data_IF_061430605941
#
_entry.id   IF_061430605941
#
_cell.length_a   1.000
_cell.length_b   1.000
_cell.length_c   1.000
_cell.angle_alpha   90.00
_cell.angle_beta   90.00
_cell.angle_gamma   90.00
#
_symmetry.space_group_name_H-M   'P 1'
#
loop_
_entity.id
_entity.type
_entity.pdbx_description
1 polymer ?
#
# COMPACT_ATOMS: atom_id res chain seq x y z
N UNK A 1 -27.79 4.79 0.54
CA UNK A 1 -27.30 6.50 -0.21
C UNK A 1 -26.74 6.11 -1.43
N UNK A 2 -27.22 6.60 -2.74
CA UNK A 2 -26.84 7.04 -3.65
C UNK A 2 -25.30 7.54 -4.06
N UNK A 3 -24.62 7.07 -4.61
CA UNK A 3 -23.12 6.95 -4.67
C UNK A 3 -23.13 7.52 -6.03
N UNK A 4 -23.15 8.92 -5.91
CA UNK A 4 -23.10 9.38 -7.69
C UNK A 4 -21.79 10.65 -7.97
N UNK A 5 -20.80 9.96 -7.68
CA UNK A 5 -19.13 9.88 -7.93
C UNK A 5 -18.40 8.82 -8.37
N UNK A 6 -16.99 9.10 -8.85
CA UNK A 6 -16.40 7.68 -9.15
C UNK A 6 -16.00 7.27 -7.43
N UNK A 7 -15.37 5.72 -7.83
CA UNK A 7 -14.64 5.19 -6.40
C UNK A 7 -13.62 5.10 -6.92
N UNK A 8 -12.60 5.61 -5.89
CA UNK A 8 -11.12 5.59 -6.08
C UNK A 8 -11.13 4.43 -4.92
N UNK A 9 -10.32 3.19 -5.22
CA UNK A 9 -9.77 2.35 -3.94
C UNK A 9 -8.07 2.78 -3.91
N UNK A 10 -7.80 2.85 -2.98
CA UNK A 10 -6.75 3.24 -2.28
C UNK A 10 -5.52 2.49 -1.74
N UNK A 11 -5.69 1.28 -1.93
CA UNK A 11 -5.64 0.16 -1.63
C UNK A 11 -5.54 -1.59 -2.43
N UNK A 12 -4.62 -1.56 -3.16
CA UNK A 12 -5.07 -2.92 -4.28
C UNK A 12 -4.01 -3.22 -4.49
N UNK A 13 -3.84 -4.80 -4.99
CA UNK A 13 -2.65 -5.44 -4.97
C UNK A 13 -2.28 -6.40 -6.54
N UNK A 14 -1.27 -6.76 -6.16
CA UNK A 14 -0.20 -7.51 -7.06
C UNK A 14 0.63 -8.44 -6.79
N UNK A 15 0.39 -8.85 -5.97
CA UNK A 15 1.40 -9.96 -5.56
C UNK A 15 2.08 -11.05 -6.16
N UNK A 16 2.98 -11.77 -5.90
CA UNK A 16 4.24 -12.64 -6.66
C UNK A 16 3.28 -13.41 -7.43
N UNK A 17 2.48 -13.80 -6.57
CA UNK A 17 1.34 -15.09 -7.35
C UNK A 17 0.19 -14.70 -8.41
N UNK A 18 -0.11 -13.28 -8.41
CA UNK A 18 -0.92 -12.69 -9.03
C UNK A 18 -0.13 -12.27 -10.38
N UNK A 19 1.95 -12.10 -10.43
CA UNK A 19 2.48 -11.80 -11.52
C UNK A 19 2.28 -12.46 -12.93
N UNK A 20 2.49 -11.63 -14.30
CA UNK A 20 2.93 -13.14 -15.32
C UNK A 20 4.44 -13.57 -15.25
N UNK A 21 4.14 -14.82 -15.46
CA UNK A 21 5.56 -15.84 -15.14
C UNK A 21 7.02 -14.60 -16.15
N UNK A 22 6.62 -13.98 -16.78
CA UNK A 22 7.60 -13.30 -18.01
C UNK A 22 7.85 -11.96 -17.16
N UNK A 23 7.28 -11.69 -15.74
CA UNK A 23 7.59 -10.03 -15.46
C UNK A 23 8.87 -9.82 -15.74
N UNK A 24 10.39 -10.29 -14.97
CA UNK A 24 11.49 -9.88 -14.77
C UNK A 24 11.79 -10.63 -16.19
N UNK A 25 11.67 -11.89 -16.85
CA UNK A 25 12.33 -12.82 -17.61
C UNK A 25 12.85 -12.26 -19.04
N UNK A 26 11.21 -11.70 -19.51
CA UNK A 26 11.34 -10.50 -20.47
C UNK A 26 12.78 -9.00 -20.49
N UNK A 27 12.89 -8.81 -19.53
CA UNK A 27 13.91 -7.96 -19.19
C UNK A 27 15.52 -7.98 -18.39
N UNK A 28 15.30 -9.28 -17.51
CA UNK A 28 16.66 -9.44 -17.20
C UNK A 28 17.40 -10.66 -17.74
N UNK A 29 16.92 -11.74 -18.47
CA UNK A 29 17.49 -12.92 -19.07
C UNK A 29 18.75 -12.78 -19.29
N UNK A 30 18.51 -11.93 -20.79
CA UNK A 30 19.57 -11.51 -21.26
C UNK A 30 20.92 -11.32 -20.69
N UNK A 31 20.67 -10.79 -19.36
CA UNK A 31 21.85 -10.05 -18.07
C UNK A 31 22.37 -10.78 -17.05
N UNK A 32 21.01 -11.72 -16.74
CA UNK A 32 21.29 -11.84 -15.48
C UNK A 32 20.91 -13.91 -15.57
N UNK A 33 20.51 -14.72 -16.45
CA UNK A 33 20.38 -16.12 -17.04
C UNK A 33 19.63 -16.63 -15.96
N UNK A 34 20.01 -17.63 -15.09
CA UNK A 34 19.26 -18.15 -14.34
C UNK A 34 18.89 -17.48 -13.37
N UNK A 35 20.02 -16.63 -12.93
CA UNK A 35 19.33 -15.53 -11.68
C UNK A 35 18.33 -14.03 -11.70
N UNK A 36 18.19 -14.30 -13.37
CA UNK A 36 16.83 -13.22 -13.00
C UNK A 36 15.50 -13.60 -12.84
N UNK A 37 15.08 -13.77 -11.71
CA UNK A 37 13.77 -14.52 -11.37
C UNK A 37 12.72 -14.63 -12.46
N UNK A 38 11.96 -15.93 -12.34
CA UNK A 38 11.66 -16.84 -13.22
C UNK A 38 10.75 -17.93 -12.59
N UNK A 39 9.78 -18.51 -12.92
CA UNK A 39 8.91 -19.42 -12.61
C UNK A 39 9.47 -21.07 -12.42
N UNK A 40 9.64 -21.50 -11.78
CA UNK A 40 9.57 -23.02 -12.04
C UNK A 40 7.86 -23.96 -11.17
N UNK A 41 8.24 -24.99 -12.34
CA UNK A 41 6.68 -25.89 -11.91
C UNK A 41 7.35 -26.80 -11.59
N UNK A 42 7.63 -27.56 -10.60
CA UNK A 42 7.94 -28.67 -10.27
C UNK A 42 7.42 -29.81 -10.22
N UNK A 43 7.53 -31.18 -10.72
CA UNK A 43 6.46 -32.64 -10.78
C UNK A 43 5.72 -32.27 -9.49
N UNK A 44 5.87 -32.11 -8.79
CA UNK A 44 5.38 -32.21 -7.12
C UNK A 44 5.02 -31.05 -6.85
N UNK A 45 4.16 -30.74 -6.17
CA UNK A 45 4.14 -28.96 -5.54
C UNK A 45 3.52 -27.91 -6.25
N UNK A 46 3.51 -26.67 -5.33
CA UNK A 46 3.22 -25.54 -6.64
C UNK A 46 4.15 -25.10 -7.15
N UNK A 47 3.89 -24.28 -8.10
CA UNK A 47 4.57 -23.54 -9.00
C UNK A 47 5.54 -22.34 -8.17
N UNK A 48 6.67 -21.89 -8.44
CA UNK A 48 7.18 -21.12 -7.52
C UNK A 48 7.58 -20.30 -8.06
N UNK A 49 8.10 -18.72 -7.81
CA UNK A 49 9.38 -18.10 -8.25
C UNK A 49 10.65 -18.05 -7.38
N UNK A 50 11.74 -18.71 -8.26
CA UNK A 50 12.74 -19.14 -8.23
C UNK A 50 13.77 -17.55 -8.37
N UNK A 51 15.28 -17.66 -8.13
CA UNK A 51 16.19 -16.88 -8.65
C UNK A 51 17.47 -17.25 -8.00
N UNK A 52 18.35 -17.92 -9.10
CA UNK A 52 19.15 -19.11 -8.83
C UNK A 52 18.65 -19.98 -7.83
N UNK A 53 19.45 -20.56 -6.68
CA UNK A 53 18.98 -20.90 -5.01
C UNK A 53 17.85 -20.78 -4.64
N UNK A 54 17.62 -19.57 -4.66
CA UNK A 54 16.53 -18.58 -3.69
C UNK A 54 15.17 -18.92 -4.17
N UNK A 55 14.10 -19.08 -3.47
CA UNK A 55 12.77 -19.39 -3.61
C UNK A 55 11.82 -17.98 -3.33
N UNK A 56 11.58 -16.77 -3.67
CA UNK A 56 10.37 -16.11 -3.15
C UNK A 56 9.44 -16.72 -2.82
N UNK A 57 8.49 -17.32 -3.50
CA UNK A 57 7.37 -17.45 -3.45
C UNK A 57 6.17 -18.57 -3.91
N UNK A 58 5.16 -18.84 -3.86
CA UNK A 58 4.49 -19.16 -4.82
C UNK A 58 3.91 -18.70 -6.14
N UNK A 59 4.06 -18.96 -6.95
CA UNK A 59 3.39 -18.26 -8.17
C UNK A 59 2.06 -18.85 -8.63
N UNK A 60 0.95 -18.48 -8.77
CA UNK A 60 -0.21 -18.69 -9.42
C UNK A 60 -0.90 -19.29 -8.32
N UNK A 61 -1.82 -20.09 -8.51
CA UNK A 61 -2.62 -20.85 -7.78
C UNK A 61 -4.27 -20.23 -7.64
N UNK A 62 -4.79 -21.20 -6.58
CA UNK A 62 -6.36 -20.75 -6.61
C UNK A 62 -6.00 -20.05 -5.53
N UNK A 63 -7.21 -18.68 -5.87
CA UNK A 63 -7.87 -18.13 -4.38
C UNK A 63 -8.38 -18.79 -3.14
N UNK A 64 -7.59 -18.48 -1.24
CA UNK A 64 -7.89 -19.08 -0.33
C UNK A 64 -9.79 -19.35 -0.41
N UNK A 65 -10.20 -20.43 -0.35
CA UNK A 65 -11.78 -20.24 0.25
C UNK A 65 -11.53 -20.34 1.98
N UNK A 66 -12.12 -19.83 2.44
CA UNK A 66 -12.58 -19.92 3.63
C UNK A 66 -13.65 -20.79 4.10
N UNK A 67 -13.45 -21.61 4.83
CA UNK A 67 -14.26 -22.42 5.57
C UNK A 67 -14.91 -21.99 6.62
N UNK A 68 -16.23 -22.11 6.26
CA UNK A 68 -16.93 -21.56 7.80
C UNK A 68 -17.92 -20.60 7.38
N UNK A 69 -18.56 -19.71 8.27
CA UNK A 69 -19.44 -19.05 8.26
C UNK A 69 -18.29 -17.32 7.45
N UNK A 70 -19.24 -17.44 6.28
CA UNK A 70 -18.54 -15.85 5.72
C UNK A 70 -18.90 -14.74 6.96
N UNK A 71 -17.84 -13.99 6.96
CA UNK A 71 -18.09 -12.64 7.21
C UNK A 71 -18.43 -11.67 6.15
N UNK A 72 -19.55 -11.15 7.11
CA UNK A 72 -20.18 -9.86 6.38
C UNK A 72 -19.24 -9.55 5.91
N UNK A 73 -19.56 -9.09 4.60
CA UNK A 73 -18.26 -7.90 3.75
C UNK A 73 -16.57 -8.67 3.40
N UNK A 74 -16.37 -10.14 2.90
CA UNK A 74 -15.43 -10.21 2.51
C UNK A 74 -15.42 -10.97 1.21
N UNK A 75 -14.18 -11.11 0.32
CA UNK A 75 -14.24 -11.40 -1.27
C UNK A 75 -14.61 -13.03 -1.25
N UNK A 76 -14.94 -13.75 -0.52
CA UNK A 76 -15.10 -14.93 -0.64
C UNK A 76 -16.28 -14.99 -1.38
N UNK A 77 -17.38 -14.25 -1.81
CA UNK A 77 -18.29 -14.28 -2.56
C UNK A 77 -17.91 -14.15 -3.34
N UNK A 78 -17.45 -14.61 -4.74
CA UNK A 78 -16.59 -14.35 -5.79
C UNK A 78 -17.77 -13.56 -7.33
N UNK A 79 -19.07 -13.11 -6.57
CA UNK A 79 -19.95 -12.24 -7.30
C UNK A 79 -20.34 -12.94 -9.03
N UNK A 80 -20.47 -14.83 -8.65
CA UNK A 80 -20.25 -15.13 -9.84
C UNK A 80 -18.93 -15.52 -10.87
N UNK A 81 -18.22 -15.13 -10.42
CA UNK A 81 -16.67 -14.97 -11.21
C UNK A 81 -16.48 -16.37 -10.91
N UNK A 82 -16.53 -17.12 -12.18
CA UNK A 82 -15.54 -18.67 -12.72
C UNK A 82 -14.55 -18.87 -12.52
N UNK A 83 -13.44 -17.69 -13.18
CA UNK A 83 -12.19 -17.93 -12.77
C UNK A 83 -11.40 -16.95 -11.61
N UNK A 84 -11.13 -18.52 -10.78
CA UNK A 84 -10.14 -18.12 -9.19
C UNK A 84 -8.95 -18.25 -9.46
N UNK A 85 -8.52 -18.09 -10.62
CA UNK A 85 -7.18 -18.14 -10.34
C UNK A 85 -6.66 -16.70 -9.95
N UNK A 86 -5.49 -16.47 -9.67
CA UNK A 86 -4.68 -15.25 -8.68
C UNK A 86 -4.11 -14.84 -9.66
N UNK A 87 -3.69 -15.28 -11.03
CA UNK A 87 -3.37 -14.35 -12.20
C UNK A 87 -4.45 -13.84 -12.38
N UNK A 88 -5.98 -13.68 -12.47
CA UNK A 88 -6.73 -13.10 -12.60
C UNK A 88 -6.24 -11.74 -12.40
N UNK A 89 -6.14 -11.06 -10.98
CA UNK A 89 -5.45 -9.54 -10.69
C UNK A 89 -4.55 -9.06 -11.73
N UNK A 90 -3.14 -9.80 -11.98
CA UNK A 90 -2.78 -9.36 -12.77
C UNK A 90 -2.53 -9.45 -14.24
N UNK A 91 -4.14 -9.83 -15.05
CA UNK A 91 -4.37 -9.44 -16.14
C UNK A 91 -5.47 -8.10 -15.86
N UNK A 92 -5.01 -6.82 -16.74
CA UNK A 92 -5.17 -5.76 -16.58
C UNK A 92 -6.54 -6.03 -17.15
N UNK A 93 -7.04 -6.46 -18.38
CA UNK A 93 -8.40 -6.54 -18.91
C UNK A 93 -9.49 -7.32 -17.59
N UNK A 94 -8.68 -8.39 -16.99
CA UNK A 94 -9.92 -9.27 -16.36
C UNK A 94 -9.81 -8.38 -14.84
N UNK A 95 -8.92 -7.50 -14.78
CA UNK A 95 -9.11 -6.74 -13.42
C UNK A 95 -9.73 -5.57 -13.68
N UNK A 96 -9.92 -5.14 -15.06
CA UNK A 96 -11.11 -3.87 -15.51
C UNK A 96 -12.42 -4.40 -15.17
N UNK A 97 -12.67 -5.85 -15.96
CA UNK A 97 -13.77 -6.26 -15.61
C UNK A 97 -13.96 -6.32 -14.24
N UNK A 98 -13.28 -6.68 -13.23
CA UNK A 98 -13.89 -6.67 -12.10
C UNK A 98 -13.79 -5.46 -10.90
N UNK A 99 -13.04 -4.53 -12.07
CA UNK A 99 -13.52 -3.48 -11.10
C UNK A 99 -14.76 -2.91 -11.19
N UNK A 100 -14.92 -2.92 -12.89
CA UNK A 100 -16.42 -2.61 -13.62
C UNK A 100 -17.50 -3.08 -12.76
N UNK A 101 -17.27 -4.58 -12.35
CA UNK A 101 -18.54 -5.32 -11.64
C UNK A 101 -18.64 -4.85 -9.96
N UNK A 102 -17.49 -4.53 -9.30
CA UNK A 102 -17.61 -3.91 -7.89
C UNK A 102 -18.45 -2.41 -8.19
N UNK A 103 -18.15 -1.81 -9.05
CA UNK A 103 -18.12 -0.16 -9.27
C UNK A 103 -17.54 0.62 -9.09
N UNK A 104 -16.08 -0.10 -8.84
CA UNK A 104 -15.08 1.01 -8.75
C UNK A 104 -14.22 1.38 -9.68
N UNK A 105 -13.96 2.83 -9.71
CA UNK A 105 -13.43 3.49 -10.86
C UNK A 105 -12.12 2.80 -10.95
N UNK A 106 -11.49 3.37 -10.39
CA UNK A 106 -9.91 3.88 -10.00
C UNK A 106 -9.15 2.36 -8.94
N UNK A 107 -8.43 1.69 -9.42
CA UNK A 107 -7.30 0.80 -8.22
C UNK A 107 -5.83 1.82 -8.35
N UNK A 108 -5.16 2.32 -6.98
CA UNK A 108 -3.51 2.54 -6.95
C UNK A 108 -3.52 1.03 -5.97
N UNK A 109 -2.66 0.26 -7.22
CA UNK A 109 -2.43 -0.65 -7.29
C UNK A 109 -0.70 -1.03 -7.01
N UNK A 110 -0.36 -1.90 -5.39
CA UNK A 110 0.51 -1.90 -4.96
C UNK A 110 1.00 -3.04 -5.40
N UNK A 111 2.92 -3.23 -6.17
CA UNK A 111 3.54 -4.10 -5.97
C UNK A 111 3.84 -5.24 -4.77
N UNK A 112 3.92 -6.70 -4.99
CA UNK A 112 4.24 -7.42 -3.99
C UNK A 112 4.60 -7.05 -2.73
N UNK A 113 3.63 -7.35 -1.66
CA UNK A 113 3.82 -7.14 -0.83
C UNK A 113 5.48 -7.68 0.49
N UNK A 114 5.68 -8.77 -0.05
CA UNK A 114 6.99 -9.37 0.27
C UNK A 114 8.47 -8.70 -0.66
N UNK A 115 9.19 -8.40 0.17
CA UNK A 115 10.71 -8.31 0.00
C UNK A 115 11.50 -8.98 -1.72
N UNK A 116 11.70 -8.51 -2.71
CA UNK A 116 12.52 -9.09 -3.65
C UNK A 116 13.94 -9.05 -2.61
N UNK A 117 14.05 -11.09 -2.53
CA UNK A 117 15.06 -11.64 -1.57
C UNK A 117 16.55 -12.30 -2.25
N UNK A 118 17.24 -11.34 -3.30
CA UNK A 118 18.21 -11.75 -3.44
C UNK A 118 19.73 -10.85 -2.78
N UNK A 119 20.81 -11.48 -2.82
CA UNK A 119 22.30 -11.03 -1.68
C UNK A 119 22.96 -10.53 -2.77
N UNK A 120 22.42 -10.48 -3.86
CA UNK A 120 23.01 -9.26 -4.97
C UNK A 120 22.61 -8.08 -5.87
N UNK A 121 22.96 -7.24 -5.08
CA UNK A 121 22.39 -5.43 -4.63
C UNK A 121 22.22 -5.10 -6.52
N UNK A 122 23.06 -5.64 -7.75
CA UNK A 122 23.14 -5.13 -8.27
C UNK A 122 21.59 -6.16 -8.85
N UNK A 123 21.44 -6.85 -9.28
CA UNK A 123 20.32 -8.03 -9.45
C UNK A 123 19.02 -7.39 -8.45
N UNK A 124 19.20 -6.87 -7.19
CA UNK A 124 17.42 -6.69 -6.30
C UNK A 124 17.97 -4.94 -7.54
N UNK A 125 18.60 -4.57 -7.39
CA UNK A 125 17.96 -3.02 -8.50
C UNK A 125 17.52 -2.99 -9.43
N UNK A 126 18.10 -4.00 -10.38
CA UNK A 126 17.53 -4.49 -11.90
C UNK A 126 16.24 -5.26 -11.69
N UNK A 127 15.80 -5.89 -10.50
CA UNK A 127 14.38 -6.30 -10.44
C UNK A 127 13.51 -5.39 -10.05
N UNK A 128 13.89 -4.40 -9.49
CA UNK A 128 12.80 -3.06 -8.84
C UNK A 128 12.56 -2.44 -9.95
N UNK A 129 13.40 -2.53 -11.16
CA UNK A 129 13.05 -1.15 -12.01
C UNK A 129 12.74 -1.88 -13.37
N UNK A 130 12.51 -3.71 -13.44
CA UNK A 130 12.13 -4.46 -14.23
C UNK A 130 10.93 -4.33 -13.61
N UNK A 131 10.48 -4.96 -12.49
CA UNK A 131 9.36 -4.49 -12.07
C UNK A 131 8.75 -3.26 -12.07
N UNK A 132 9.25 -1.77 -11.70
CA UNK A 132 8.24 -1.03 -12.24
C UNK A 132 8.21 -0.80 -13.54
N UNK A 133 8.91 -1.15 -14.86
CA UNK A 133 9.04 -0.80 -15.81
C UNK A 133 7.87 -2.11 -16.52
N UNK A 134 7.43 -3.31 -15.92
CA UNK A 134 6.53 -4.08 -16.27
C UNK A 134 4.96 -3.40 -15.84
N UNK A 135 5.05 -2.77 -14.75
CA UNK A 135 3.92 -2.20 -13.87
C UNK A 135 2.99 -0.73 -14.89
N UNK A 136 4.20 0.20 -15.36
CA UNK A 136 3.86 1.56 -16.11
C UNK A 136 3.56 0.79 -17.40
N UNK A 137 4.44 0.04 -18.46
CA UNK A 137 4.55 0.10 -19.97
C UNK A 137 3.51 -1.11 -20.28
N UNK A 138 3.05 -2.19 -19.12
CA UNK A 138 2.48 -3.35 -20.06
C UNK A 138 1.03 -3.29 -18.94
N UNK A 139 0.88 -3.16 -17.66
CA UNK A 139 0.13 -3.23 -17.27
C UNK A 139 -0.84 -2.19 -16.82
N UNK A 140 -0.51 -0.75 -16.46
CA UNK A 140 -1.31 0.22 -16.39
C UNK A 140 -1.49 0.97 -17.77
N UNK A 141 -1.03 0.70 -18.71
CA UNK A 141 -0.88 1.58 -20.10
C UNK A 141 -2.43 1.09 -20.41
N UNK A 142 -3.23 -0.20 -19.85
CA UNK A 142 -4.25 -0.47 -20.75
C UNK A 142 -5.46 0.47 -20.47
N UNK A 143 -5.13 1.06 -18.98
CA UNK A 143 -6.05 2.02 -18.45
C UNK A 143 -5.27 3.11 -17.83
N UNK A 144 -4.53 3.81 -18.02
CA UNK A 144 -3.84 5.06 -16.78
C UNK A 144 -4.54 5.64 -16.06
N UNK A 145 -5.83 5.97 -16.42
CA UNK A 145 -6.41 6.91 -15.52
C UNK A 145 -7.23 6.27 -14.41
N UNK A 146 -7.31 4.46 -14.70
CA UNK A 146 -7.77 3.48 -13.57
C UNK A 146 -7.34 2.53 -13.16
N UNK A 147 -5.85 2.18 -13.77
CA UNK A 147 -5.00 1.58 -13.27
C UNK A 147 -3.58 2.19 -12.67
N UNK A 148 -3.31 2.87 -11.40
CA UNK A 148 -2.85 3.88 -11.24
C UNK A 148 -1.88 2.89 -10.41
N UNK A 149 -0.50 2.49 -11.08
CA UNK A 149 0.78 2.08 -10.63
C UNK A 149 1.18 2.55 -9.31
N UNK A 150 1.48 2.00 -8.29
CA UNK A 150 2.58 2.40 -6.89
C UNK A 150 3.96 1.64 -7.31
N UNK A 151 4.63 2.87 -7.33
CA UNK A 151 6.52 1.94 -8.01
C UNK A 151 6.40 1.28 -6.50
N UNK A 152 7.60 0.33 -6.75
CA UNK A 152 8.51 -0.04 -5.56
C UNK A 152 9.77 0.56 -5.24
N UNK A 153 10.09 1.16 -4.16
CA UNK A 153 11.83 1.43 -4.45
C UNK A 153 12.25 0.32 -3.58
N UNK A 154 13.51 -0.13 -4.19
CA UNK A 154 14.29 -0.82 -2.98
C UNK A 154 14.56 0.38 -1.57
N UNK A 155 14.88 -0.78 -0.54
CA UNK A 155 14.72 -0.39 1.08
C UNK A 155 16.13 0.08 1.29
N UNK A 156 17.04 0.60 0.48
CA UNK A 156 18.28 1.65 0.73
C UNK A 156 18.23 2.74 0.16
N UNK A 157 18.85 4.40 0.46
CA UNK A 157 18.69 5.24 0.55
C UNK A 157 18.80 5.88 -0.87
N UNK A 158 20.40 4.89 -1.57
CA UNK A 158 20.91 5.41 -2.46
C UNK A 158 20.11 5.06 -3.49
N UNK A 159 19.67 3.34 -3.32
CA UNK A 159 19.19 2.48 -4.41
C UNK A 159 17.69 3.76 -4.84
N UNK A 160 17.03 3.38 -3.83
CA UNK A 160 15.49 4.41 -3.49
C UNK A 160 15.65 5.33 -4.60
N UNK A 161 16.67 6.39 -4.31
CA UNK A 161 16.69 7.73 -4.73
C UNK A 161 17.15 7.39 -6.22
N UNK A 162 17.56 6.52 -6.66
CA UNK A 162 18.20 6.34 -8.14
C UNK A 162 17.03 5.56 -8.46
N UNK A 163 16.27 4.70 -8.58
CA UNK A 163 15.16 4.35 -9.22
C UNK A 163 13.87 5.46 -8.69
N UNK A 164 13.73 6.07 -7.50
CA UNK A 164 12.91 7.20 -8.00
C UNK A 164 13.12 8.52 -9.06
N UNK A 165 14.21 8.49 -9.15
CA UNK A 165 14.69 9.67 -10.04
C UNK A 165 14.17 9.53 -11.41
N UNK A 166 14.35 7.90 -11.85
CA UNK A 166 14.51 7.23 -13.20
C UNK A 166 12.89 7.37 -13.62
N UNK A 167 11.99 7.34 -12.28
CA UNK A 167 10.79 7.21 -12.38
C UNK A 167 10.05 8.53 -12.57
N UNK A 168 11.09 9.86 -11.69
CA UNK A 168 9.98 11.20 -11.85
C UNK A 168 10.51 11.49 -13.54
N UNK A 169 12.14 11.46 -13.93
CA UNK A 169 12.20 11.67 -15.31
C UNK A 169 11.04 10.90 -16.35
N UNK A 170 11.18 9.57 -15.70
CA UNK A 170 10.12 8.82 -16.81
C UNK A 170 8.53 9.63 -17.48
N UNK A 171 8.08 10.01 -15.79
CA UNK A 171 6.75 10.17 -15.31
C UNK A 171 6.09 9.44 -15.24
N UNK A 172 4.57 9.88 -14.93
CA UNK A 172 3.54 9.29 -14.96
C UNK A 172 3.43 8.30 -12.93
N UNK A 173 4.40 8.23 -12.90
CA UNK A 173 4.49 7.85 -11.13
C UNK A 173 3.96 8.75 -9.94
N UNK A 174 2.77 8.72 -9.50
CA UNK A 174 2.17 9.21 -8.45
C UNK A 174 2.31 9.15 -7.42
N UNK A 175 2.72 7.65 -6.78
CA UNK A 175 3.71 7.42 -5.33
C UNK A 175 4.05 6.05 -5.82
N UNK A 176 4.95 6.12 -4.84
CA UNK A 176 6.11 5.10 -4.98
C UNK A 176 6.39 4.37 -3.59
N UNK A 177 6.12 3.32 -2.89
CA UNK A 177 6.15 2.69 -1.82
C UNK A 177 7.60 1.79 -1.51
N UNK A 178 7.74 2.34 0.10
CA UNK A 178 9.03 2.06 0.49
C UNK A 178 8.67 0.62 1.79
N UNK A 179 9.20 -0.21 1.46
CA UNK A 179 8.91 -1.36 2.20
C UNK A 179 10.02 -1.30 3.69
N UNK A 180 9.22 -0.40 4.84
CA UNK A 180 9.39 0.46 5.90
C UNK A 180 10.56 -0.97 6.86
N UNK A 181 9.73 -2.21 6.94
CA UNK A 181 10.32 -2.96 7.90
C UNK A 181 11.28 -3.90 7.05
N UNK A 182 11.91 -3.29 6.38
CA UNK A 182 13.57 -3.75 5.74
C UNK A 182 14.26 -2.90 5.28
N UNK A 183 14.01 -1.69 5.40
CA UNK A 183 14.60 -0.61 5.41
C UNK A 183 16.25 -0.17 6.35
N UNK A 184 17.28 -0.41 5.41
CA UNK A 184 18.87 -0.04 6.14
C UNK A 184 19.32 1.49 5.45
N UNK A 185 19.63 1.87 6.06
CA UNK A 185 19.54 2.01 7.66
C UNK A 185 18.11 2.60 7.77
N UNK A 186 17.56 2.92 9.51
CA UNK A 186 16.40 3.35 9.35
C UNK A 186 16.02 5.14 9.15
N UNK A 187 15.21 5.48 9.06
CA UNK A 187 14.81 6.90 8.55
C UNK A 187 15.45 8.27 8.96
N UNK A 188 15.73 7.80 10.67
CA UNK A 188 16.67 9.09 11.04
C UNK A 188 18.13 9.62 10.24
N UNK A 189 18.13 8.15 9.41
CA UNK A 189 19.66 8.01 9.10
C UNK A 189 19.55 9.45 7.57
N UNK A 190 20.43 10.54 7.50
CA UNK A 190 20.57 11.36 6.99
C UNK A 190 20.49 11.15 5.07
N UNK A 191 21.03 9.82 4.75
CA UNK A 191 21.39 9.40 3.60
C UNK A 191 20.10 9.00 2.60
N UNK A 192 18.92 9.22 3.45
CA UNK A 192 17.46 9.47 2.92
C UNK A 192 17.32 10.57 2.55
N UNK A 193 18.25 11.72 3.31
CA UNK A 193 17.73 13.49 3.08
C UNK A 193 17.45 13.33 0.95
N UNK A 194 18.43 12.87 -0.15
CA UNK A 194 17.90 13.19 -0.98
C UNK A 194 16.71 12.35 -1.80
N UNK A 195 16.25 11.48 -1.02
CA UNK A 195 14.97 10.77 -1.33
C UNK A 195 13.31 11.34 -1.36
N UNK A 196 13.71 11.98 0.14
CA UNK A 196 12.76 12.84 0.62
C UNK A 196 12.61 14.28 -0.14
N UNK A 197 13.98 14.94 -0.08
CA UNK A 197 13.95 16.18 -0.92
C UNK A 197 13.65 15.74 -2.85
N UNK A 198 14.00 14.71 -2.89
CA UNK A 198 13.38 14.27 -4.72
C UNK A 198 11.78 14.23 -3.93
N UNK A 199 11.09 13.48 -3.67
CA UNK A 199 9.94 13.08 -3.36
C UNK A 199 8.87 14.95 -3.23
N UNK A 200 9.28 15.68 -2.19
CA UNK A 200 9.11 16.59 -2.29
C UNK A 200 8.71 17.51 -3.35
N UNK A 201 10.01 17.72 -4.24
CA UNK A 201 10.15 18.36 -5.96
C UNK A 201 9.56 17.58 -6.86
N UNK A 202 9.38 16.21 -6.49
CA UNK A 202 8.35 15.99 -7.99
C UNK A 202 6.63 15.94 -7.64
N UNK A 203 6.49 15.52 -6.26
CA UNK A 203 5.35 15.39 -5.69
C UNK A 203 5.04 14.12 -6.02
N UNK A 204 5.88 13.35 -6.24
CA UNK A 204 5.53 12.07 -5.76
C UNK A 204 5.13 11.36 -4.34
N UNK A 205 3.52 10.68 -4.42
CA UNK A 205 3.64 10.74 -2.97
C UNK A 205 4.21 9.28 -2.12
N UNK A 206 5.26 9.49 -1.18
CA UNK A 206 5.71 7.82 -0.44
C UNK A 206 4.37 7.94 -0.12
N UNK A 207 4.60 5.85 0.15
CA UNK A 207 3.67 5.42 0.51
C UNK A 207 4.69 4.17 1.51
N UNK A 208 4.23 3.92 2.74
CA UNK A 208 4.36 2.48 3.81
C UNK A 208 3.26 1.14 3.36
N UNK A 209 3.49 0.08 3.56
CA UNK A 209 2.96 -0.71 3.50
C UNK A 209 2.71 -1.85 4.59
N UNK A 210 2.10 -1.92 4.73
CA UNK A 210 2.27 -3.59 5.99
C UNK A 210 2.83 -4.71 4.83
N UNK A 211 3.91 -5.49 5.37
CA UNK A 211 4.85 -6.19 5.05
C UNK A 211 4.88 -7.75 5.69
N UNK A 212 5.01 -8.97 5.25
CA UNK A 212 5.12 -9.94 6.06
C UNK A 212 6.53 -9.96 6.23
N UNK A 213 6.34 -10.65 7.82
CA UNK A 213 7.51 -9.71 8.32
C UNK A 213 9.22 -10.88 8.32
N UNK A 214 10.03 -9.90 7.62
CA UNK A 214 11.13 -11.08 7.39
C UNK A 214 11.45 -11.74 8.79
N UNK A 215 12.02 -11.15 9.78
CA UNK A 215 12.02 -11.68 11.09
C UNK A 215 10.89 -12.44 11.60
N UNK A 216 9.68 -12.75 11.35
CA UNK A 216 8.33 -13.07 12.33
C UNK A 216 8.50 -14.84 12.12
N UNK A 217 10.18 -15.21 11.85
CA UNK A 217 10.17 -16.77 11.92
C UNK A 217 9.98 -17.62 13.33
N UNK A 218 10.31 -16.89 14.66
CA UNK A 218 10.06 -17.38 15.95
C UNK A 218 8.21 -16.95 16.44
N UNK A 219 7.59 -15.54 16.23
CA UNK A 219 6.81 -15.10 16.53
C UNK A 219 5.46 -15.90 15.80
N UNK A 220 5.81 -16.32 14.88
CA UNK A 220 5.02 -16.57 13.39
C UNK A 220 5.07 -18.37 13.32
N UNK A 221 5.97 -19.02 14.08
CA UNK A 221 6.04 -20.46 14.19
C UNK A 221 5.51 -20.56 15.60
N UNK A 222 5.53 -20.06 16.93
CA UNK A 222 4.80 -20.25 18.00
C UNK A 222 3.40 -19.93 17.88
N UNK A 223 2.76 -19.32 17.08
CA UNK A 223 1.42 -18.67 16.91
C UNK A 223 0.81 -20.32 15.39
N UNK A 224 1.24 -20.37 15.02
CA UNK A 224 1.04 -21.06 13.54
C UNK A 224 -0.23 -22.17 14.16
N UNK A 225 -0.70 -22.26 13.47
CA UNK A 225 -1.99 -23.09 13.83
C UNK A 225 -2.49 -22.96 15.07
N UNK A 226 -2.77 -22.10 15.59
CA UNK A 226 -3.19 -21.06 16.98
C UNK A 226 -4.03 -20.07 16.51
N UNK A 227 -5.22 -20.17 17.66
CA UNK A 227 -6.22 -19.03 18.00
C UNK A 227 -4.98 -17.54 17.90
N UNK A 228 -3.70 -17.73 18.30
CA UNK A 228 -2.60 -16.60 18.42
C UNK A 228 -2.53 -15.80 17.27
N UNK A 229 -2.60 -16.77 16.13
CA UNK A 229 -2.29 -16.01 14.65
C UNK A 229 -3.05 -15.04 14.21
N UNK A 230 -4.06 -15.07 14.91
CA UNK A 230 -5.03 -13.64 14.57
C UNK A 230 -4.72 -12.72 15.34
N UNK A 231 -4.00 -12.59 16.27
CA UNK A 231 -3.15 -11.45 17.31
C UNK A 231 -1.64 -11.09 16.48
N UNK A 232 -1.06 -11.95 16.05
CA UNK A 232 -0.20 -11.62 15.18
C UNK A 232 -0.57 -10.72 13.94
N UNK A 233 -1.26 -10.99 13.62
CA UNK A 233 -1.89 -10.00 12.28
C UNK A 233 -2.67 -8.73 12.94
N UNK A 234 -2.89 -8.49 14.15
CA UNK A 234 -3.12 -7.35 14.38
C UNK A 234 -1.78 -6.61 14.97
N UNK A 235 -0.83 -7.18 15.90
CA UNK A 235 0.35 -6.83 16.07
C UNK A 235 1.05 -6.39 15.19
N UNK A 236 1.60 -7.10 13.84
CA UNK A 236 1.78 -6.48 12.73
C UNK A 236 1.60 -5.15 11.76
N UNK A 237 0.19 -5.00 12.11
CA UNK A 237 -0.40 -3.67 11.51
C UNK A 237 0.18 -2.34 12.72
N UNK A 238 0.72 -2.77 14.08
CA UNK A 238 0.73 -1.65 14.23
C UNK A 238 2.40 -1.62 14.88
N UNK A 239 3.27 -2.71 14.81
CA UNK A 239 4.45 -2.43 14.98
C UNK A 239 5.13 -1.81 13.73
N UNK A 240 5.03 -2.53 12.43
CA UNK A 240 5.56 -2.25 11.63
C UNK A 240 5.43 -0.46 11.12
N UNK A 241 4.71 0.14 11.91
CA UNK A 241 4.42 1.84 11.84
C UNK A 241 5.20 2.30 12.96
N UNK A 242 5.02 1.62 13.80
CA UNK A 242 5.34 2.81 15.37
C UNK A 242 6.91 3.38 15.13
N UNK A 243 7.95 2.66 14.70
CA UNK A 243 8.96 3.21 14.46
C UNK A 243 9.79 4.35 13.68
N UNK A 244 8.61 3.70 12.54
CA UNK A 244 9.23 4.91 11.36
C UNK A 244 7.99 6.22 11.45
N UNK A 245 7.10 5.92 12.53
CA UNK A 245 5.95 7.24 12.63
C UNK A 245 6.83 8.23 13.50
N UNK A 246 7.53 7.19 14.71
CA UNK A 246 8.22 8.05 15.26
C UNK A 246 9.84 8.65 14.73
N UNK A 247 10.30 7.55 13.84
CA UNK A 247 11.59 8.66 13.29
C UNK A 247 10.90 9.75 12.20
N UNK A 248 9.98 9.98 11.36
CA UNK A 248 8.98 10.82 11.09
C UNK A 248 8.91 11.97 11.67
N UNK A 249 8.57 12.01 12.92
CA UNK A 249 8.25 13.18 13.82
C UNK A 249 9.45 14.01 14.65
N UNK A 250 10.03 12.73 15.58
CA UNK A 250 10.86 12.77 16.08
C UNK A 250 12.44 13.31 15.80
N UNK A 251 12.67 13.09 14.23
CA UNK A 251 14.29 13.46 13.63
C UNK A 251 13.61 14.60 12.86
N UNK A 252 12.33 15.12 12.71
CA UNK A 252 12.22 16.37 12.42
C UNK A 252 11.83 16.12 10.80
N UNK A 253 11.73 15.13 10.04
CA UNK A 253 11.90 14.91 8.45
C UNK A 253 10.17 15.67 7.81
N UNK A 254 8.66 15.42 8.54
CA UNK A 254 8.08 16.41 8.44
C UNK A 254 8.15 17.67 8.16
N UNK A 255 9.04 18.01 9.21
CA UNK A 255 9.20 19.47 9.69
C UNK A 255 10.43 20.28 8.20
N UNK A 256 11.02 19.40 8.03
CA UNK A 256 12.52 19.38 6.76
C UNK A 256 11.36 19.59 5.44
N UNK A 257 10.61 18.75 5.51
CA UNK A 257 9.84 18.52 3.70
C UNK A 257 8.14 18.69 4.28
N UNK A 258 8.19 20.05 4.30
CA UNK A 258 6.69 20.15 4.19
C UNK A 258 5.60 19.96 3.31
N UNK A 259 6.30 19.79 1.93
CA UNK A 259 5.54 18.86 0.84
C UNK A 259 5.60 17.93 0.95
N UNK A 260 6.29 17.30 1.01
CA UNK A 260 6.21 15.67 1.30
C UNK A 260 4.72 15.40 2.31
N UNK A 261 4.47 14.11 1.07
CA UNK A 261 3.47 13.50 1.63
C UNK A 261 3.34 11.82 1.64
N UNK A 262 3.27 11.69 2.52
CA UNK A 262 3.33 9.91 3.17
C UNK A 262 1.50 9.22 3.24
N UNK A 263 1.17 8.50 2.41
CA UNK A 263 0.36 7.72 3.08
C UNK A 263 0.85 6.17 3.82
N UNK A 264 0.12 5.88 4.86
CA UNK A 264 0.42 4.48 5.89
C UNK A 264 -0.86 3.99 4.49
N UNK A 265 -0.63 2.65 4.43
CA UNK A 265 -1.55 1.91 3.57
C UNK A 265 -1.33 0.35 5.00
N UNK A 266 -3.11 0.09 4.45
CA UNK A 266 -3.26 -1.71 5.27
C UNK A 266 -2.57 -0.93 7.05
N UNK A 267 -2.59 0.03 7.15
CA UNK A 267 -1.91 0.33 8.93
C UNK A 267 -2.88 -0.06 9.96
N UNK A 268 -4.90 0.13 9.65
CA UNK A 268 -5.28 -0.54 10.63
C UNK A 268 -5.52 0.95 11.43
N UNK A 269 -6.01 2.17 10.97
CA UNK A 269 -5.87 3.74 10.73
C UNK A 269 -6.64 4.33 12.01
N UNK A 270 -7.05 3.06 12.82
CA UNK A 270 -8.37 3.71 14.38
C UNK A 270 -6.88 4.10 15.45
N UNK A 271 -5.78 3.49 15.61
CA UNK A 271 -4.92 3.86 16.35
C UNK A 271 -4.12 4.88 16.28
N UNK A 272 -3.92 5.35 14.87
CA UNK A 272 -3.14 6.49 14.77
C UNK A 272 -3.40 7.94 15.40
N UNK A 273 -4.94 8.14 15.37
CA UNK A 273 -5.53 9.61 16.09
C UNK A 273 -4.94 9.11 17.90
N UNK A 274 -4.73 8.34 18.19
CA UNK A 274 -4.25 7.97 19.60
C UNK A 274 -2.83 8.49 20.27
N UNK A 275 -2.00 7.83 18.89
CA UNK A 275 -0.62 8.00 18.93
C UNK A 275 -0.11 9.83 18.79
N UNK A 276 -0.99 10.19 17.51
CA UNK A 276 -0.89 11.80 17.28
C UNK A 276 -1.08 12.47 18.76
N UNK A 277 -2.36 12.17 19.47
CA UNK A 277 -2.34 13.01 20.35
C UNK A 277 -1.55 12.41 21.95
N UNK A 278 -0.93 11.64 21.78
CA UNK A 278 0.24 11.30 22.51
C UNK A 278 1.58 11.97 22.56
N UNK A 279 1.69 11.94 20.86
CA UNK A 279 2.90 12.70 20.35
C UNK A 279 2.78 14.40 20.86
N UNK A 280 1.51 14.76 20.47
CA UNK A 280 0.97 16.12 21.45
C UNK A 280 1.41 16.74 22.58
N UNK A 281 1.01 15.66 23.52
CA UNK A 281 1.02 16.00 24.60
C UNK A 281 2.58 16.11 25.34
N UNK A 282 3.39 14.86 24.58
CA UNK A 282 4.81 14.87 25.18
C UNK A 282 5.75 15.87 24.37
N UNK A 283 5.10 16.16 23.17
CA UNK A 283 5.62 17.33 22.63
C UNK A 283 6.02 18.60 23.47
N UNK A 284 4.78 19.27 24.26
CA UNK A 284 4.71 20.63 25.46
C UNK A 284 6.02 20.14 26.28
N UNK A 285 5.62 18.65 27.16
CA UNK A 285 6.82 18.65 28.23
C UNK A 285 7.94 18.36 27.59
N UNK A 286 8.20 17.97 26.05
CA UNK A 286 9.84 17.90 26.08
C UNK A 286 9.93 19.31 25.26
N UNK A 287 9.43 19.97 24.92
CA UNK A 287 9.32 21.72 24.39
C UNK A 287 10.41 22.12 26.25
N UNK A 288 9.76 21.89 27.07
CA UNK A 288 10.17 22.60 28.43
C UNK A 288 11.82 22.25 28.83
N UNK A 289 12.41 20.81 28.14
CA UNK A 289 13.78 20.16 28.16
C UNK A 289 14.38 19.99 26.76
N UNK A 290 14.52 20.94 26.06
CA UNK A 290 14.65 21.37 24.84
C UNK A 290 16.39 21.56 24.82
N UNK A 291 17.19 21.66 25.96
CA UNK A 291 18.33 21.23 25.66
C UNK A 291 19.12 19.88 25.92
N UNK A 292 18.25 18.59 26.33
CA UNK A 292 18.37 17.67 26.19
C UNK A 292 18.50 16.72 25.01
N UNK A 293 16.80 17.73 24.00
CA UNK A 293 17.27 17.13 22.63
C UNK A 293 18.41 17.57 21.92
N UNK A 294 18.68 18.70 22.03
CA UNK A 294 19.62 19.47 21.67
C UNK A 294 21.27 18.54 21.56
N UNK A 295 21.12 18.72 23.05
CA UNK A 295 22.63 17.78 23.38
C UNK A 295 22.79 16.64 22.70
N UNK A 296 21.47 15.74 22.71
CA UNK A 296 21.08 14.43 21.49
C UNK A 296 21.05 14.76 19.88
N UNK A 297 21.09 15.19 19.73
CA UNK A 297 20.74 15.40 18.34
C UNK A 297 19.80 15.79 17.39
N UNK A 298 18.91 15.68 18.38
CA UNK A 298 17.45 15.78 18.01
C UNK A 298 17.34 17.31 17.44
N UNK A 299 16.31 17.44 15.98
CA UNK A 299 15.84 18.96 16.24
C UNK A 299 14.61 18.83 16.69
N UNK A 300 14.65 20.10 17.65
CA UNK A 300 13.54 20.91 18.38
C UNK A 300 12.27 20.92 16.73
N UNK A 301 10.93 19.74 16.84
CA UNK A 301 9.94 20.59 16.20
C UNK A 301 9.77 21.74 16.61
N UNK A 302 9.17 22.89 15.81
CA UNK A 302 8.81 23.95 15.60
C UNK A 302 7.20 24.28 15.81
N UNK A 303 6.69 22.60 14.86
CA UNK A 303 5.07 22.60 14.41
C UNK A 303 4.81 21.60 15.65
N UNK A 304 3.29 21.59 15.58
CA UNK A 304 2.78 20.58 16.61
C UNK A 304 2.93 19.56 16.18
N UNK A 305 3.21 18.46 16.46
CA UNK A 305 2.65 17.06 15.59
C UNK A 305 1.45 16.57 14.98
N UNK A 306 0.46 17.29 15.67
CA UNK A 306 -1.20 16.91 14.68
C UNK A 306 -1.22 18.15 13.87
N UNK A 307 -0.35 18.83 13.70
CA UNK A 307 -0.75 19.95 12.60
C UNK A 307 0.55 19.49 11.45
N UNK A 308 1.83 18.37 11.73
CA UNK A 308 2.42 17.71 11.01
C UNK A 308 1.81 17.15 10.12
N UNK A 309 1.19 16.18 11.13
CA UNK A 309 0.47 14.93 10.81
C UNK A 309 -0.82 15.15 9.56
N UNK A 310 -1.55 16.30 9.94
CA UNK A 310 -2.88 16.54 9.39
C UNK A 310 -2.39 17.26 7.89
N UNK A 311 -1.03 17.91 7.78
CA UNK A 311 -0.28 18.44 6.51
C UNK A 311 0.14 17.52 5.85
N UNK A 312 0.29 16.34 6.17
CA UNK A 312 1.32 15.66 5.37
C UNK A 312 1.20 14.02 5.45
N UNK A 313 0.41 13.62 6.52
CA UNK A 313 -0.05 12.16 6.52
C UNK A 313 -1.42 11.80 6.10
N UNK A 314 -1.65 10.85 5.35
CA UNK A 314 -3.02 10.07 4.55
C UNK A 314 -3.22 8.77 5.16
N UNK A 315 -4.11 7.76 5.43
CA UNK A 315 -4.11 6.76 5.85
C UNK A 315 -5.52 5.78 4.85
N UNK A 316 -4.97 4.63 4.70
CA UNK A 316 -5.79 3.78 3.99
C UNK A 316 -6.89 2.91 5.29
N UNK A 317 -7.95 2.62 4.45
CA UNK A 317 -9.00 1.75 5.29
C UNK A 317 -10.37 0.91 4.28
N UNK A 318 -10.55 0.46 4.55
CA UNK A 318 -11.55 -0.41 3.97
C UNK A 318 -13.20 -0.62 5.01
N UNK A 319 -13.07 -1.20 5.58
CA UNK A 319 -14.13 -1.01 6.69
C UNK A 319 -14.06 -0.69 8.26
N UNK A 320 -13.75 0.36 8.70
CA UNK A 320 -12.90 0.19 9.87
C UNK A 320 -13.78 1.51 11.07
N UNK A 321 -15.07 1.65 11.72
CA UNK A 321 -16.17 2.35 12.68
C UNK A 321 -15.03 3.06 13.51
N UNK A 322 -13.47 2.17 14.05
CA UNK A 322 -12.95 3.51 14.92
C UNK A 322 -12.02 4.41 13.90
N UNK A 323 -11.57 4.23 12.91
CA UNK A 323 -11.68 5.06 11.81
C UNK A 323 -12.29 6.23 11.79
N UNK A 324 -13.18 5.90 11.24
CA UNK A 324 -14.81 6.62 10.89
C UNK A 324 -15.15 7.57 12.31
N UNK A 325 -15.26 7.31 13.42
CA UNK A 325 -15.52 7.52 14.24
C UNK A 325 -14.54 8.78 15.35
N UNK A 326 -13.40 8.55 14.75
CA UNK A 326 -11.92 9.42 15.01
C UNK A 326 -11.44 9.96 13.70
N UNK A 327 -12.36 10.19 12.66
CA UNK A 327 -12.18 10.93 11.21
C UNK A 327 -12.05 12.28 11.01
N UNK A 328 -12.37 13.35 12.73
CA UNK A 328 -12.15 14.65 12.53
C UNK A 328 -11.19 14.36 13.47
N UNK A 329 -9.92 13.55 14.32
CA UNK A 329 -8.86 13.89 14.29
C UNK A 329 -7.42 13.26 12.98
N UNK A 330 -8.05 12.38 12.77
CA UNK A 330 -7.24 12.60 11.14
C UNK A 330 -7.12 13.69 10.22
N UNK A 331 -8.37 14.29 10.05
CA UNK A 331 -9.11 15.35 9.00
C UNK A 331 -9.67 14.47 8.28
N UNK A 332 -10.79 14.70 7.67
CA UNK A 332 -11.63 14.19 7.05
C UNK A 332 -10.57 14.12 5.27
N UNK A 333 -9.63 15.30 5.36
CA UNK A 333 -9.30 15.61 3.92
C UNK A 333 -7.92 14.25 3.95
N UNK A 334 -7.46 13.67 5.33
CA UNK A 334 -6.99 13.02 4.76
C UNK A 334 -6.38 11.42 4.70
N UNK A 335 -8.22 10.46 5.10
CA UNK A 335 -8.32 9.55 4.82
C UNK A 335 -8.89 9.28 3.37
N UNK A 336 -8.47 8.01 3.37
CA UNK A 336 -8.42 7.48 2.07
C UNK A 336 -9.36 6.60 1.99
N UNK A 337 -10.19 5.79 1.25
CA UNK A 337 -11.10 4.34 0.95
C UNK A 337 -10.42 3.55 0.06
N UNK A 338 -10.41 2.14 0.48
CA UNK A 338 -9.68 0.89 -0.04
C UNK A 338 -10.55 -0.45 -0.35
N UNK A 339 -10.54 -0.89 -1.14
CA UNK A 339 -11.21 -2.37 -1.40
C UNK A 339 -10.01 -3.75 -1.25
N UNK A 340 -8.83 -3.32 -1.11
CA UNK A 340 -7.77 -4.25 -0.57
C UNK A 340 -8.06 -5.39 -1.99
N UNK A 341 -8.57 -4.88 -2.85
CA UNK A 341 -8.10 -6.18 -4.16
C UNK A 341 -7.07 -6.75 -4.42
N UNK A 342 -6.89 -8.07 -4.38
CA UNK A 342 -7.74 -8.80 -4.65
C UNK A 342 -7.64 -10.22 -3.05
N UNK A 343 -6.73 -9.59 -2.18
CA UNK A 343 -6.71 -10.36 -0.77
C UNK A 343 -7.85 -10.69 -0.38
N UNK A 344 -7.78 -11.73 -0.06
CA UNK A 344 -9.07 -12.59 0.74
C UNK A 344 -10.04 -11.94 2.24
N UNK A 345 -9.29 -10.82 2.44
CA UNK A 345 -10.20 -10.03 2.93
C UNK A 345 -10.45 -8.64 2.31
N UNK A 346 -10.40 -8.70 1.15
CA UNK A 346 -11.15 -7.85 0.44
C UNK A 346 -12.02 -7.96 0.44
N UNK A 347 -12.75 -6.29 0.28
CA UNK A 347 -14.46 -6.36 0.02
C UNK A 347 -15.11 -6.58 -0.77
N UNK A 348 -14.25 -6.60 -2.16
CA UNK A 348 -14.42 -7.04 -3.28
C UNK A 348 -15.30 -8.27 -3.40
N UNK A 349 -16.35 -8.05 -4.25
CA UNK A 349 -17.13 -7.18 -5.34
C UNK A 349 -18.29 -6.72 -4.15
N UNK A 350 -18.24 -6.44 -3.29
CA UNK A 350 -19.10 -5.34 -2.32
C UNK A 350 -18.96 -4.02 -2.34
N UNK A 351 -18.31 -3.16 -2.86
CA UNK A 351 -17.56 -2.32 -2.10
C UNK A 351 -18.99 -0.83 -1.72
N UNK A 352 -19.65 -0.40 -2.82
CA UNK A 352 -20.39 -0.71 -2.86
C UNK A 352 -21.94 -0.33 -1.52
N UNK A 353 -21.85 -1.61 -1.15
CA UNK A 353 -22.53 -2.39 0.10
C UNK A 353 -21.90 -1.63 1.36
N UNK A 354 -20.80 -2.11 0.92
CA UNK A 354 -19.80 -2.09 2.38
C UNK A 354 -19.36 -0.19 2.92
N UNK A 355 -19.37 0.57 2.20
CA UNK A 355 -19.19 2.38 1.66
C UNK A 355 -20.83 2.25 2.44
N UNK A 356 -21.90 2.07 1.79
CA UNK A 356 -23.26 2.19 2.30
C UNK A 356 -23.40 2.21 3.60
N UNK A 357 -23.29 0.96 3.99
CA UNK A 357 -23.65 -0.06 5.76
C UNK A 357 -22.42 0.90 6.65
N UNK A 358 -21.29 0.82 6.50
CA UNK A 358 -20.21 1.69 7.15
C UNK A 358 -20.12 3.24 7.20
N UNK A 359 -20.63 4.34 6.28
CA UNK A 359 -20.49 5.55 6.17
C UNK A 359 -22.02 6.05 5.55
N UNK A 360 -23.20 5.08 4.86
CA UNK A 360 -24.34 5.85 4.68
C UNK A 360 -25.12 6.75 5.90
N UNK A 361 -24.32 6.88 6.78
CA UNK A 361 -24.95 7.54 7.93
C UNK A 361 -24.34 8.95 8.31
N UNK A 362 -23.35 8.73 7.27
CA UNK A 362 -22.29 10.42 7.11
C UNK A 362 -23.13 11.40 6.36
N UNK A 363 -22.38 12.33 5.96
CA UNK A 363 -22.78 13.48 5.24
C UNK A 363 -22.53 13.17 4.14
N UNK A 364 -22.76 13.58 2.45
CA UNK A 364 -22.69 12.54 1.54
C UNK A 364 -21.39 13.62 0.94
N UNK A 365 -20.92 14.65 1.28
CA UNK A 365 -19.91 15.59 1.12
C UNK A 365 -18.52 14.78 1.77
N UNK A 366 -18.77 14.19 3.14
CA UNK A 366 -17.91 13.69 3.91
C UNK A 366 -17.55 12.07 2.98
N UNK A 367 -18.38 12.10 2.54
CA UNK A 367 -18.69 10.11 1.61
C UNK A 367 -17.36 10.44 0.37
N UNK A 368 -18.25 11.24 -0.49
CA UNK A 368 -17.45 11.48 -1.38
C UNK A 368 -15.94 11.80 -1.50
N UNK A 369 -15.58 12.59 -0.39
CA UNK A 369 -14.16 13.05 0.30
C UNK A 369 -13.40 11.57 0.51
N UNK A 370 -13.80 10.71 1.11
CA UNK A 370 -13.19 9.69 1.79
C UNK A 370 -12.98 8.75 0.56
N UNK A 371 -13.85 8.50 -0.42
CA UNK A 371 -14.52 7.86 -1.27
C UNK A 371 -13.51 7.74 -2.25
N UNK A 372 -13.34 9.29 -3.09
CA UNK A 372 -12.60 10.04 -4.31
C UNK A 372 -11.86 10.85 -4.43
N UNK A 373 -12.75 12.56 -3.66
CA UNK A 373 -11.91 13.72 -3.65
C UNK A 373 -10.34 13.79 -3.04
N UNK A 374 -10.50 13.14 -1.79
CA UNK A 374 -9.01 13.21 -1.53
C UNK A 374 -7.95 12.40 -2.13
N UNK A 375 -8.75 11.11 -2.76
CA UNK A 375 -7.50 10.62 -3.70
C UNK A 375 -7.19 11.62 -4.96
N UNK A 376 -7.93 11.91 -5.60
CA UNK A 376 -8.55 12.99 -6.81
C UNK A 376 -6.98 14.00 -6.76
N UNK A 377 -7.18 14.67 -5.21
CA UNK A 377 -6.75 15.79 -5.11
C UNK A 377 -5.31 15.10 -4.81
N UNK A 378 -4.94 14.53 -3.75
CA UNK A 378 -3.57 14.03 -3.82
C UNK A 378 -2.85 13.00 -4.50
N UNK A 379 -3.21 12.67 -5.84
CA UNK A 379 -2.29 12.15 -6.94
C UNK A 379 -2.77 12.96 -8.25
N UNK A 380 -3.35 14.39 -8.36
CA UNK A 380 -3.50 15.06 -9.19
C UNK A 380 -4.47 14.23 -10.27
N UNK A 381 -4.88 13.59 -10.17
CA UNK A 381 -6.27 12.74 -11.02
C UNK A 381 -7.46 13.55 -11.48
N UNK A 382 -7.38 13.74 -12.88
CA UNK A 382 -8.44 14.41 -13.76
C UNK A 382 -9.70 13.62 -14.02
N UNK A 383 -10.48 13.25 -13.20
CA UNK A 383 -11.61 12.31 -13.40
C UNK A 383 -13.36 13.22 -12.76
N UNK A 384 -13.75 13.16 -13.84
CA UNK A 384 -14.82 13.87 -13.85
C UNK A 384 -15.81 12.88 -12.90
N UNK A 385 -16.93 13.73 -12.01
CA UNK A 385 -18.01 12.93 -11.36
C UNK A 385 -18.98 12.15 -12.28
N UNK A 386 -19.09 12.50 -13.71
CA UNK A 386 -19.98 12.11 -14.31
C UNK A 386 -19.66 10.28 -14.89
N UNK A 387 -18.57 10.02 -14.44
CA UNK A 387 -17.78 8.61 -14.28
C UNK A 387 -18.06 7.50 -13.36
N UNK A 388 -18.92 8.16 -12.38
CA UNK A 388 -19.69 7.19 -11.56
C UNK A 388 -20.13 5.48 -12.19
N UNK A 389 -19.72 4.68 -11.49
CA UNK A 389 -19.72 3.48 -11.95
C UNK A 389 -21.12 2.61 -10.87
N UNK A 390 -22.08 1.81 -12.00
CA UNK A 390 -22.85 1.08 -10.87
C UNK A 390 -22.50 -0.54 -10.94
N UNK A 391 -22.02 -0.97 -9.78
CA UNK A 391 -21.86 -2.57 -9.84
C UNK A 391 -22.55 -3.79 -10.63
N UNK A 392 -22.47 -4.13 -11.61
CA UNK A 392 -22.59 -5.17 -12.03
C UNK A 392 -22.84 -6.36 -11.13
N UNK A 393 -23.37 -6.47 -9.92
CA UNK A 393 -24.25 -7.49 -9.24
C UNK A 393 -24.86 -8.55 -10.11
N UNK A 394 -24.32 -9.11 -10.40
CA UNK A 394 -25.40 -10.09 -10.54
C UNK A 394 -26.09 -11.33 -9.53
N UNK A 395 -27.17 -10.66 -9.59
CA UNK A 395 -28.32 -11.67 -8.55
C UNK A 395 -27.91 -12.84 -8.37
N UNK A 396 -27.12 -12.83 -7.18
CA UNK A 396 -27.36 -15.04 -7.37
C UNK A 396 -28.66 -15.46 -7.10
N UNK A 397 -28.86 -16.42 -8.05
CA UNK A 397 -29.85 -16.89 -8.52
C UNK A 397 -29.92 -18.14 -6.91
#
# INVERSE_FOLDING_TARGET
MQLNHPLISCDDHLDLNMLPANVWTDRLATKWGDLAPHVEIPEQGPAQWVSGSQRWGMWAGKRLEMKGPKPLHTAYDRGGVEDTSELRAGNPKLRLEDMDRDGVYGHLVFGPVTSIKTDNEELERDCYSAFNDWLYDDFCVAAPDRLIGVAMLPPHPERAYAELKRLAERGGCRQANLQIAVCEPRLEDKRWEPLFDLLEQSGIVLSFHVTVFPKAGDAFDKYKGSPGATFLHVKMFIEQFLDPFADLFAWGILERHPGLKIVIAECGAGWVPWVVEELDYRFWRLWECADYWTDKGGIPLKTKPSDLFKRQIYGTFQQSPTTLALRDFWGPDNLLWASDYPHPDSIWPNSHKVIQETMGHLPPDVVRKITFANAAKLYKLDIADTLALTPRVTAAA
#
